data_IF_882028979699
#
_entry.id   IF_882028979699
#
_cell.length_a   1.000
_cell.length_b   1.000
_cell.length_c   1.000
_cell.angle_alpha   90.00
_cell.angle_beta   90.00
_cell.angle_gamma   90.00
#
_symmetry.space_group_name_H-M   'P 1'
#
loop_
_entity.id
_entity.type
_entity.pdbx_description
1 polymer ?
#
# COMPACT_ATOMS: atom_id res chain seq x y z
N UNK A 1 60.58 -35.73 18.03
CA UNK A 1 60.47 -34.06 17.44
C UNK A 1 59.94 -33.80 16.49
N UNK A 2 59.06 -33.63 16.39
CA UNK A 2 58.33 -33.16 15.09
C UNK A 2 58.94 -31.53 14.85
N UNK A 3 59.14 -31.41 13.70
CA UNK A 3 59.87 -30.77 12.94
C UNK A 3 58.85 -29.48 13.12
N UNK A 4 59.03 -28.31 13.88
CA UNK A 4 57.97 -27.42 14.19
C UNK A 4 57.57 -26.14 13.02
N UNK A 5 58.67 -26.57 11.57
CA UNK A 5 57.91 -25.62 10.40
C UNK A 5 57.25 -26.57 9.61
N UNK A 6 57.27 -27.92 9.70
CA UNK A 6 56.04 -28.93 9.26
C UNK A 6 54.93 -28.68 9.92
N UNK A 7 54.76 -28.11 10.97
CA UNK A 7 53.36 -27.77 11.79
C UNK A 7 52.77 -26.88 10.97
N UNK A 8 53.88 -25.73 11.44
CA UNK A 8 53.62 -24.47 10.92
C UNK A 8 52.77 -24.53 9.20
N UNK A 9 53.14 -24.73 8.52
CA UNK A 9 53.58 -25.13 7.26
C UNK A 9 51.92 -26.01 7.08
N UNK A 10 51.56 -26.76 7.69
CA UNK A 10 50.45 -27.57 7.54
C UNK A 10 48.86 -27.12 8.43
N UNK A 11 49.12 -26.28 8.94
CA UNK A 11 48.62 -25.05 9.78
C UNK A 11 47.60 -23.91 8.87
N UNK A 12 49.33 -23.26 8.38
CA UNK A 12 48.88 -22.70 7.38
C UNK A 12 47.87 -22.54 6.16
N UNK A 13 48.24 -24.15 5.40
CA UNK A 13 47.39 -25.00 4.66
C UNK A 13 45.96 -24.51 5.03
N UNK A 14 45.96 -25.36 6.04
CA UNK A 14 44.62 -25.74 6.81
C UNK A 14 43.60 -24.50 6.97
N UNK A 15 44.44 -23.06 7.64
CA UNK A 15 44.12 -21.81 7.69
C UNK A 15 42.82 -21.19 6.39
N UNK A 16 44.16 -20.99 5.43
CA UNK A 16 43.78 -20.95 3.85
C UNK A 16 42.93 -21.63 3.18
N UNK A 17 42.64 -23.07 3.57
CA UNK A 17 41.46 -23.57 3.27
C UNK A 17 39.90 -23.06 3.68
N UNK A 18 39.95 -23.28 5.23
CA UNK A 18 38.93 -22.67 6.18
C UNK A 18 38.57 -21.25 5.53
N UNK A 19 39.36 -20.01 5.53
CA UNK A 19 39.12 -19.06 4.92
C UNK A 19 38.55 -18.48 3.60
N UNK A 20 38.89 -19.65 2.79
CA UNK A 20 38.29 -19.72 1.36
C UNK A 20 36.80 -19.98 1.24
N UNK A 21 36.33 -21.32 2.17
CA UNK A 21 35.40 -21.71 2.64
C UNK A 21 34.64 -20.77 3.22
N UNK A 22 34.92 -20.10 4.33
CA UNK A 22 34.23 -19.09 4.97
C UNK A 22 33.90 -17.81 4.31
N UNK A 23 34.92 -17.51 3.26
CA UNK A 23 34.40 -16.29 2.04
C UNK A 23 33.67 -16.22 1.43
N UNK A 24 33.37 -17.80 0.84
CA UNK A 24 32.61 -18.41 -0.30
C UNK A 24 30.77 -18.59 0.57
N UNK A 25 30.79 -18.93 1.91
CA UNK A 25 29.62 -18.81 2.44
C UNK A 25 29.00 -17.92 2.97
N UNK A 26 30.26 -16.60 3.30
CA UNK A 26 29.62 -15.17 3.81
C UNK A 26 28.90 -14.08 2.08
N UNK A 27 29.24 -14.97 1.00
CA UNK A 27 29.25 -14.31 -0.13
C UNK A 27 27.80 -14.62 -0.63
N UNK A 28 27.69 -16.35 -0.39
CA UNK A 28 26.66 -16.96 -0.87
C UNK A 28 25.11 -16.60 0.27
N UNK A 29 25.54 -16.11 1.61
CA UNK A 29 24.31 -15.36 2.28
C UNK A 29 24.49 -14.08 2.21
N UNK A 30 25.44 -13.55 1.52
CA UNK A 30 24.86 -11.90 1.25
C UNK A 30 24.19 -11.83 0.13
N UNK A 31 24.76 -12.77 -1.13
CA UNK A 31 23.86 -12.70 -2.31
C UNK A 31 22.59 -13.42 -2.19
N UNK A 32 21.90 -14.49 -1.09
CA UNK A 32 20.56 -14.41 -0.85
C UNK A 32 19.72 -13.88 0.07
N UNK A 33 20.65 -12.98 1.00
CA UNK A 33 19.86 -11.66 1.67
C UNK A 33 19.57 -10.51 0.77
N UNK A 34 20.59 -9.87 -0.60
CA UNK A 34 19.74 -9.18 -1.59
C UNK A 34 18.37 -9.81 -1.99
N UNK A 35 18.38 -10.84 -2.77
CA UNK A 35 17.47 -11.63 -2.92
C UNK A 35 16.12 -11.55 -2.25
N UNK A 36 16.57 -11.68 -1.04
CA UNK A 36 14.79 -11.80 -0.03
C UNK A 36 14.17 -10.12 0.00
N UNK A 37 15.40 -9.44 -0.13
CA UNK A 37 15.05 -8.03 0.05
C UNK A 37 14.34 -7.71 -1.26
N UNK A 38 15.33 -7.85 -2.89
CA UNK A 38 14.55 -7.33 -3.69
C UNK A 38 13.06 -8.14 -4.46
N UNK A 39 12.88 -9.68 -3.93
CA UNK A 39 11.68 -9.85 -3.61
C UNK A 39 10.90 -9.38 -2.99
N UNK A 40 10.88 -9.22 -1.42
CA UNK A 40 9.68 -8.79 -0.51
C UNK A 40 9.80 -7.38 -0.86
N UNK A 41 10.57 -6.04 -1.55
CA UNK A 41 10.21 -5.12 -1.93
C UNK A 41 9.38 -5.25 -3.49
N UNK A 42 9.36 -6.00 -4.04
CA UNK A 42 8.57 -6.56 -5.16
C UNK A 42 7.17 -6.52 -5.15
N UNK A 43 6.91 -7.79 -3.57
CA UNK A 43 5.51 -7.82 -3.37
C UNK A 43 5.02 -6.96 -2.50
N UNK A 44 5.77 -6.07 -1.69
CA UNK A 44 5.31 -5.01 -0.34
C UNK A 44 4.67 -4.00 -1.53
N UNK A 45 4.92 -3.58 -2.63
CA UNK A 45 4.24 -2.32 -3.08
C UNK A 45 3.16 -3.43 -3.80
N UNK A 46 2.95 -3.91 -3.83
CA UNK A 46 1.76 -4.29 -4.30
C UNK A 46 0.72 -4.37 -3.35
N UNK A 47 1.18 -4.77 -2.22
CA UNK A 47 0.15 -5.21 -0.90
C UNK A 47 0.00 -3.54 -0.51
N UNK A 48 0.62 -2.55 -0.49
CA UNK A 48 0.32 -1.65 0.07
C UNK A 48 -0.65 -0.87 -1.20
N UNK A 49 -0.42 -0.55 -2.19
CA UNK A 49 -1.39 -0.18 -3.56
C UNK A 49 -2.80 -1.17 -3.37
N UNK A 50 -2.87 -1.93 -3.06
CA UNK A 50 -3.73 -2.59 -3.12
C UNK A 50 -5.13 -2.22 -1.57
N UNK A 51 -4.31 -1.67 -0.93
CA UNK A 51 -4.88 -0.70 -0.02
C UNK A 51 -6.16 0.32 -0.06
N UNK A 52 -5.36 0.71 -1.08
CA UNK A 52 -6.14 2.25 -1.25
C UNK A 52 -6.87 1.74 -2.81
N UNK A 53 -7.11 0.65 -3.47
CA UNK A 53 -8.24 0.44 -4.15
C UNK A 53 -9.14 -0.77 -3.71
N UNK A 54 -10.77 -0.92 -3.28
CA UNK A 54 -11.06 -1.89 -3.13
C UNK A 54 -11.79 -2.57 -4.18
N UNK A 55 -10.60 -3.54 -4.23
CA UNK A 55 -10.82 -4.46 -5.88
C UNK A 55 -11.83 -5.56 -5.34
N UNK A 56 -12.25 -5.84 -4.77
CA UNK A 56 -13.03 -6.73 -4.33
C UNK A 56 -13.86 -6.52 -2.65
N UNK A 57 -14.91 -5.70 -3.36
CA UNK A 57 -16.85 -5.42 -2.85
C UNK A 57 -16.79 -7.03 -2.28
N UNK A 58 -16.34 -7.01 -0.84
CA UNK A 58 -17.27 -7.72 -0.03
C UNK A 58 -18.42 -7.27 -0.14
N UNK A 59 -19.32 -8.13 -0.78
CA UNK A 59 -21.19 -7.40 -0.96
C UNK A 59 -21.51 -7.56 0.51
N UNK A 60 -21.68 -5.99 0.70
CA UNK A 60 -22.29 -5.65 1.94
C UNK A 60 -24.05 -6.06 1.80
N UNK A 61 -24.51 -7.51 2.24
CA UNK A 61 -25.28 -7.44 2.29
C UNK A 61 -26.56 -6.54 2.39
N UNK A 62 -27.32 -6.46 1.20
CA UNK A 62 -28.30 -5.53 1.26
C UNK A 62 -27.67 -4.07 0.41
N UNK A 63 -26.82 -4.26 0.01
CA UNK A 63 -26.38 -3.02 -0.88
C UNK A 63 -27.04 -2.75 -2.09
N UNK A 64 -27.51 -1.51 -2.13
CA UNK A 64 -28.14 -0.89 -3.57
C UNK A 64 -27.35 -0.19 -4.56
N UNK A 65 -26.93 -0.65 -5.67
CA UNK A 65 -26.21 -0.05 -7.28
C UNK A 65 -26.94 0.73 -7.81
N UNK A 66 -26.41 2.22 -7.96
CA UNK A 66 -27.17 2.62 -8.86
C UNK A 66 -26.08 3.93 -9.17
N UNK A 67 -26.46 4.62 -10.48
CA UNK A 67 -25.48 5.43 -11.08
C UNK A 67 -25.78 7.03 -10.29
N UNK A 68 -27.23 6.94 -10.06
CA UNK A 68 -27.73 8.21 -9.21
C UNK A 68 -28.15 7.70 -8.39
N UNK A 69 -28.11 8.61 -6.79
CA UNK A 69 -29.16 8.19 -5.85
C UNK A 69 -30.18 10.12 -5.29
N UNK A 70 -31.19 10.23 -5.44
CA UNK A 70 -31.52 11.40 -5.59
C UNK A 70 -32.67 11.37 -4.22
N UNK A 71 -32.12 12.34 -3.17
CA UNK A 71 -32.98 12.56 -2.28
C UNK A 71 -33.78 13.67 -2.62
N UNK A 72 -35.35 13.68 -2.74
CA UNK A 72 -36.32 14.19 -2.75
C UNK A 72 -37.57 14.71 -1.72
N UNK A 73 -37.83 16.28 -1.15
CA UNK A 73 -38.62 16.31 -0.28
C UNK A 73 -40.47 15.88 -0.42
N UNK A 74 -41.20 16.18 0.52
CA UNK A 74 -42.20 16.01 0.22
C UNK A 74 -43.35 16.49 -0.94
N UNK A 75 -43.03 17.44 -1.30
CA UNK A 75 -43.49 18.37 -2.41
C UNK A 75 -42.80 18.14 -3.79
N UNK A 76 -41.52 17.06 -4.15
CA UNK A 76 -41.32 16.16 -5.18
C UNK A 76 -40.06 17.43 -5.16
N UNK A 77 -39.35 18.46 -4.58
CA UNK A 77 -38.09 19.38 -4.62
C UNK A 77 -37.30 18.54 -4.17
N UNK A 78 -35.92 18.50 -5.29
CA UNK A 78 -34.36 18.25 -5.15
C UNK A 78 -33.89 18.85 -4.12
N UNK A 79 -33.59 17.63 -2.37
CA UNK A 79 -32.92 18.19 -1.31
C UNK A 79 -31.56 17.43 -1.41
N UNK A 80 -30.64 16.53 -2.25
CA UNK A 80 -29.60 16.02 -2.55
C UNK A 80 -29.34 14.52 -3.53
N UNK A 81 -28.29 14.66 -3.31
CA UNK A 81 -27.93 13.79 -4.83
C UNK A 81 -26.47 13.30 -4.19
N UNK A 82 -26.07 11.84 -4.63
CA UNK A 82 -25.02 11.38 -4.94
C UNK A 82 -24.63 10.55 -6.04
N UNK A 83 -23.61 10.72 -6.67
CA UNK A 83 -23.65 10.99 -7.92
C UNK A 83 -22.03 11.16 -8.25
N UNK A 84 -21.37 10.33 -9.69
CA UNK A 84 -20.15 10.70 -10.32
C UNK A 84 -20.40 11.96 -10.92
N UNK A 85 -19.77 12.65 -10.57
CA UNK A 85 -19.13 14.25 -11.39
C UNK A 85 -17.96 14.01 -12.09
N UNK A 86 -17.59 14.15 -12.85
CA UNK A 86 -16.45 14.60 -13.92
C UNK A 86 -15.32 13.18 -13.39
N UNK A 87 -15.67 12.09 -13.10
CA UNK A 87 -14.85 10.77 -13.02
C UNK A 87 -15.16 10.65 -11.43
N UNK A 88 -15.48 11.62 -10.71
CA UNK A 88 -15.58 12.36 -9.04
C UNK A 88 -16.82 11.55 -8.22
N UNK A 89 -16.96 11.18 -7.38
CA UNK A 89 -18.14 10.29 -6.57
C UNK A 89 -18.18 12.22 -6.16
N UNK A 90 -19.44 12.45 -6.01
CA UNK A 90 -20.15 13.69 -5.43
C UNK A 90 -21.55 13.71 -4.14
N UNK A 91 -21.98 14.03 -3.27
CA UNK A 91 -22.68 14.05 -2.74
C UNK A 91 -23.09 15.73 -2.54
N UNK A 92 -24.32 16.16 -3.48
CA UNK A 92 -24.91 17.56 -3.04
C UNK A 92 -26.12 17.36 -2.19
N UNK A 93 -25.85 18.24 -1.32
CA UNK A 93 -27.16 19.10 -0.58
C UNK A 93 -27.69 20.40 -0.84
N UNK A 94 -29.44 20.84 -1.48
CA UNK A 94 -29.66 21.91 -1.60
C UNK A 94 -30.48 22.52 -0.71
N UNK A 95 -30.84 24.03 -0.70
CA UNK A 95 -31.52 24.98 0.05
C UNK A 95 -33.01 24.28 -0.57
N UNK A 96 -34.02 25.14 0.22
CA UNK A 96 -35.54 25.10 -0.19
C UNK A 96 -35.78 25.92 -1.41
N UNK A 97 -34.83 26.58 -1.74
CA UNK A 97 -34.94 26.93 -3.04
C UNK A 97 -34.39 26.64 -4.34
N UNK A 98 -33.70 25.46 -4.04
CA UNK A 98 -32.76 24.20 -5.03
C UNK A 98 -31.27 24.85 -5.39
N UNK A 99 -30.86 25.62 -4.78
CA UNK A 99 -29.54 26.01 -4.48
C UNK A 99 -28.62 25.04 -4.06
N UNK A 100 -27.38 24.70 -4.34
CA UNK A 100 -26.17 24.17 -3.76
C UNK A 100 -26.45 25.36 -2.48
N UNK A 101 -26.17 23.72 -1.29
CA UNK A 101 -26.33 24.41 0.22
C UNK A 101 -24.90 23.96 0.97
N UNK A 102 -24.51 22.66 0.28
CA UNK A 102 -23.60 22.03 0.74
C UNK A 102 -22.43 20.69 -0.48
N UNK A 103 -21.61 20.66 -0.44
CA UNK A 103 -20.99 19.92 -1.35
C UNK A 103 -20.12 18.97 -1.09
N UNK A 104 -19.57 17.31 -1.35
CA UNK A 104 -18.52 16.73 -0.69
C UNK A 104 -18.47 15.87 -2.22
N UNK A 105 -16.74 15.59 -2.06
CA UNK A 105 -15.93 16.51 -1.37
C UNK A 105 -15.59 17.47 -1.96
N UNK A 106 -15.37 18.77 -1.31
CA UNK A 106 -15.32 20.18 -1.52
C UNK A 106 -14.48 20.52 -2.64
N UNK A 107 -14.99 21.43 -3.55
CA UNK A 107 -14.25 21.68 -4.93
C UNK A 107 -12.77 22.07 -4.89
N UNK A 108 -12.25 22.63 -4.09
CA UNK A 108 -11.00 23.15 -3.13
C UNK A 108 -10.15 21.69 -2.93
N UNK A 109 -10.20 20.49 -3.23
CA UNK A 109 -9.60 19.43 -1.89
C UNK A 109 -10.10 19.39 -0.75
N UNK A 110 -9.82 18.56 0.08
CA UNK A 110 -10.47 18.49 1.36
C UNK A 110 -9.41 19.43 2.36
N UNK A 111 -10.00 20.53 2.72
CA UNK A 111 -9.34 21.32 4.35
C UNK A 111 -9.39 20.78 5.30
N UNK A 112 -8.29 20.32 6.12
CA UNK A 112 -8.96 19.59 7.34
C UNK A 112 -9.59 20.89 8.80
N UNK A 113 -10.30 21.08 9.34
CA UNK A 113 -10.63 21.49 10.28
C UNK A 113 -9.68 21.47 10.88
N UNK A 114 -9.02 22.85 11.31
CA UNK A 114 -8.34 22.71 12.65
C UNK A 114 -8.55 22.33 13.98
N UNK A 115 -8.72 21.37 14.83
CA UNK A 115 -9.10 21.41 16.06
C UNK A 115 -8.66 22.59 16.78
N UNK A 116 -9.60 23.07 17.47
CA UNK A 116 -9.23 24.70 18.58
C UNK A 116 -8.65 23.90 19.98
#
# INVERSE_FOLDING_TARGET
MTDPNLEIGRLSERVSALENANRRWKMGGLFLFIVFVAVASLTGYRAYAQLSAPSILKPVANAVAAHEFVLMGPHGELRGRISVIDGKPALQFYDSSGRLWWYAPPKMGVVPVKDK
#
